data_IF_578383259497
#
_entry.id   IF_578383259497
#
_cell.length_a   1.000
_cell.length_b   1.000
_cell.length_c   1.000
_cell.angle_alpha   90.00
_cell.angle_beta   90.00
_cell.angle_gamma   90.00
#
_symmetry.space_group_name_H-M   'P 1'
#
loop_
_entity.id
_entity.type
_entity.pdbx_description
1 polymer ?
#
# COMPACT_ATOMS: atom_id res chain seq x y z
N UNK A 1 -28.71 -5.40 2.34
CA UNK A 1 -27.85 -4.35 1.35
C UNK A 1 -27.34 -3.40 2.17
N UNK A 2 -26.14 -3.29 2.15
CA UNK A 2 -25.33 -2.12 3.44
C UNK A 2 -24.17 -1.84 2.12
N UNK A 3 -24.44 -0.61 1.77
CA UNK A 3 -23.60 -0.10 1.07
C UNK A 3 -22.48 0.47 1.85
N UNK A 4 -21.42 0.06 1.62
CA UNK A 4 -20.17 0.23 2.56
C UNK A 4 -19.78 1.52 1.71
N UNK A 5 -20.29 2.54 1.99
CA UNK A 5 -19.55 4.16 2.18
C UNK A 5 -18.25 4.25 2.47
N UNK A 6 -17.14 3.63 2.02
CA UNK A 6 -15.55 3.66 2.35
C UNK A 6 -15.17 5.02 2.90
N UNK A 7 -15.77 5.52 4.73
CA UNK A 7 -15.06 6.49 5.16
C UNK A 7 -13.60 6.12 4.76
N UNK A 8 -12.63 7.38 4.35
CA UNK A 8 -11.45 7.34 4.25
C UNK A 8 -10.95 7.13 5.80
N UNK A 9 -10.52 5.95 5.77
CA UNK A 9 -9.36 5.39 7.05
C UNK A 9 -8.83 6.57 7.50
N UNK A 10 -9.35 6.88 8.86
CA UNK A 10 -8.13 8.32 9.57
C UNK A 10 -7.00 7.68 9.29
N UNK A 11 -6.14 8.80 8.84
CA UNK A 11 -4.81 8.39 7.74
C UNK A 11 -3.68 8.93 8.75
N UNK A 12 -2.39 8.29 8.53
CA UNK A 12 -1.37 9.08 8.50
C UNK A 12 -1.45 10.19 7.47
N UNK A 13 -0.79 11.50 7.38
CA UNK A 13 -0.91 12.31 6.35
C UNK A 13 0.15 11.96 5.49
N UNK A 14 -0.68 12.03 3.71
CA UNK A 14 -0.35 11.67 2.74
C UNK A 14 1.28 11.88 2.12
N UNK A 15 1.97 12.83 2.89
CA UNK A 15 3.55 12.97 3.19
C UNK A 15 3.88 11.69 3.53
N UNK A 16 3.67 11.76 4.80
CA UNK A 16 4.29 10.43 5.65
C UNK A 16 4.15 8.63 5.22
N UNK A 17 2.82 9.20 4.47
CA UNK A 17 2.70 7.74 3.53
C UNK A 17 3.72 7.49 2.67
N UNK A 18 3.77 8.89 1.91
CA UNK A 18 4.69 8.65 0.56
C UNK A 18 6.04 7.94 0.98
N UNK A 19 6.44 8.73 2.41
CA UNK A 19 7.66 8.65 2.83
C UNK A 19 8.08 7.42 3.26
N UNK A 20 7.04 6.51 3.72
CA UNK A 20 7.06 5.35 3.64
C UNK A 20 7.23 4.18 2.46
N UNK A 21 6.49 4.71 1.35
CA UNK A 21 6.56 3.62 0.32
C UNK A 21 8.14 4.44 -0.43
N UNK A 22 8.01 5.36 -0.45
CA UNK A 22 9.63 5.48 -1.25
C UNK A 22 10.68 5.05 0.14
N UNK A 23 10.88 4.56 1.19
CA UNK A 23 12.05 4.21 2.01
C UNK A 23 11.62 2.60 1.46
N UNK A 24 10.36 2.09 1.42
CA UNK A 24 10.05 0.66 0.96
C UNK A 24 10.81 0.34 -0.27
N UNK A 25 10.29 1.33 -0.85
CA UNK A 25 10.82 0.89 -2.46
C UNK A 25 12.63 0.88 -2.22
N UNK A 26 13.13 1.98 -2.27
CA UNK A 26 14.41 2.06 -1.44
C UNK A 26 15.07 0.88 -1.25
N UNK A 27 14.65 0.47 0.01
CA UNK A 27 14.94 -0.87 0.61
C UNK A 27 15.04 -1.92 -0.26
N UNK A 28 13.81 -2.25 -1.02
CA UNK A 28 13.90 -3.31 -2.05
C UNK A 28 15.06 -3.34 -3.38
N UNK A 29 15.05 -1.96 -3.20
CA UNK A 29 16.13 -1.95 -4.70
C UNK A 29 17.68 -2.00 -3.74
N UNK A 30 18.02 -1.84 -2.95
CA UNK A 30 19.03 -1.94 -2.09
C UNK A 30 19.59 -3.56 -1.96
N UNK A 31 18.60 -4.59 -1.74
CA UNK A 31 18.66 -6.48 -2.01
C UNK A 31 18.39 -6.50 -3.60
N UNK A 32 18.17 -5.70 -4.69
CA UNK A 32 18.71 -5.88 -5.80
C UNK A 32 17.08 -6.09 -6.53
N UNK A 33 16.01 -5.87 -5.80
CA UNK A 33 14.54 -5.99 -5.94
C UNK A 33 14.28 -4.91 -7.26
N UNK A 34 13.35 -5.44 -7.76
CA UNK A 34 12.35 -4.41 -8.15
C UNK A 34 10.50 -4.48 -7.48
N UNK A 35 9.99 -3.41 -7.16
CA UNK A 35 8.66 -3.78 -7.36
C UNK A 35 7.73 -3.40 -7.93
N UNK A 36 6.55 -4.78 -8.27
CA UNK A 36 5.86 -4.74 -9.12
C UNK A 36 5.01 -3.68 -9.75
N UNK A 37 4.14 -3.80 -10.63
CA UNK A 37 3.25 -2.66 -11.21
C UNK A 37 1.79 -2.69 -10.39
N UNK A 38 1.69 -3.53 -10.46
CA UNK A 38 0.40 -3.89 -9.08
C UNK A 38 0.52 -3.16 -7.73
N UNK A 39 2.16 -3.14 -7.54
CA UNK A 39 1.98 -3.41 -6.17
C UNK A 39 1.89 -1.55 -6.03
N UNK A 40 2.62 -1.00 -7.14
CA UNK A 40 2.79 0.57 -7.40
C UNK A 40 1.57 0.95 -7.25
N UNK A 41 0.15 0.46 -8.09
CA UNK A 41 -1.11 0.55 -7.60
C UNK A 41 -1.62 1.02 -6.41
N UNK A 42 -1.00 -0.34 -5.44
CA UNK A 42 -1.99 -0.38 -4.51
C UNK A 42 -1.12 0.72 -3.57
N UNK A 43 -0.18 0.83 -3.72
CA UNK A 43 0.89 1.92 -3.24
C UNK A 43 0.45 3.67 -3.22
N UNK A 44 -0.15 3.49 -4.38
CA UNK A 44 -0.53 5.02 -4.62
C UNK A 44 -2.02 4.77 -3.98
N UNK A 45 -3.10 4.27 -4.12
CA UNK A 45 -4.07 4.05 -3.05
C UNK A 45 -3.68 4.44 -1.78
N UNK A 46 -2.96 3.38 -1.34
CA UNK A 46 -2.19 3.94 0.03
C UNK A 46 -2.15 5.11 0.33
N UNK A 47 -1.03 5.73 -0.53
CA UNK A 47 -0.57 7.07 -0.01
C UNK A 47 -1.93 8.25 -0.01
N UNK A 48 -2.86 7.77 -1.56
CA UNK A 48 -4.33 8.90 -1.29
C UNK A 48 -5.19 8.34 -0.02
N UNK A 49 -5.09 7.25 0.57
CA UNK A 49 -6.12 6.97 1.62
C UNK A 49 -7.23 6.60 1.15
N UNK A 50 -7.18 5.60 -0.04
CA UNK A 50 -8.39 4.91 -0.04
C UNK A 50 -8.09 3.66 0.41
N UNK A 51 -6.98 3.36 0.46
CA UNK A 51 -6.13 2.25 1.29
C UNK A 51 -5.64 2.05 2.66
N UNK A 52 -5.55 1.69 3.83
CA UNK A 52 -4.52 1.39 4.80
C UNK A 52 -3.90 0.74 4.91
N UNK A 53 -2.49 0.48 5.96
CA UNK A 53 -1.75 -0.15 5.71
C UNK A 53 -1.56 -1.55 5.82
N UNK A 54 -2.89 -1.88 6.72
CA UNK A 54 -3.41 -3.67 6.83
C UNK A 54 -3.71 -4.15 5.68
N UNK A 55 -4.71 -3.52 4.71
CA UNK A 55 -5.10 -3.55 2.81
C UNK A 55 -3.91 -3.58 2.53
N UNK A 56 -3.03 -3.00 2.39
CA UNK A 56 -1.43 -3.29 1.50
C UNK A 56 -0.83 -4.27 1.67
N UNK A 57 -0.91 -4.83 2.99
CA UNK A 57 -0.15 -5.66 3.11
C UNK A 57 -1.14 -7.25 2.91
N UNK A 58 -2.37 -7.30 3.14
CA UNK A 58 -3.46 -8.07 3.03
C UNK A 58 -2.73 -8.40 1.17
N UNK A 59 -3.13 -7.68 0.44
CA UNK A 59 -3.16 -7.46 -1.24
C UNK A 59 -2.06 -7.75 -1.43
N UNK A 60 -0.57 -7.53 -1.04
CA UNK A 60 0.68 -8.32 -1.43
C UNK A 60 0.75 -9.69 -0.82
N UNK A 61 0.22 -9.81 0.34
CA UNK A 61 0.40 -11.55 0.46
C UNK A 61 -0.55 -12.11 -0.03
N UNK A 62 -1.87 -11.67 -0.07
CA UNK A 62 -2.67 -12.14 -1.02
C UNK A 62 -2.04 -12.71 -2.76
N UNK A 63 -1.25 -11.73 -3.02
CA UNK A 63 -0.94 -11.89 -4.34
C UNK A 63 0.27 -13.28 -4.41
N UNK A 64 0.94 -12.82 -2.88
CA UNK A 64 1.83 -14.06 -2.81
C UNK A 64 1.13 -15.44 -2.56
N UNK A 65 0.32 -15.73 -2.71
CA UNK A 65 -0.82 -16.96 -1.81
C UNK A 65 -0.35 -17.20 -0.24
N UNK A 66 -0.48 -15.96 0.37
CA UNK A 66 0.11 -15.95 1.61
C UNK A 66 -1.13 -15.79 2.47
N UNK A 67 -1.78 -16.79 3.47
CA UNK A 67 -2.88 -16.78 4.35
C UNK A 67 -2.11 -16.50 5.72
#
# INVERSE_FOLDING_TARGET
MVTKTAERVAAAPSGVRRQRIETAVHSAAMEGLAVTEEWREDAADYVAGEIDESELVERTRARYGLV
#
